data_IF_440199536008
#
_entry.id   IF_440199536008
#
_cell.length_a   1.000
_cell.length_b   1.000
_cell.length_c   1.000
_cell.angle_alpha   90.00
_cell.angle_beta   90.00
_cell.angle_gamma   90.00
#
_symmetry.space_group_name_H-M   'P 1'
#
loop_
_entity.id
_entity.type
_entity.pdbx_description
1 polymer ?
#
# COMPACT_ATOMS: atom_id res chain seq x y z
N UNK A 1 -46.59 -12.73 6.94
CA UNK A 1 -46.95 -12.02 8.16
C UNK A 1 -45.28 -12.60 8.87
N UNK A 2 -44.67 -13.33 9.19
CA UNK A 2 -43.50 -13.90 9.54
C UNK A 2 -42.26 -13.37 8.71
N UNK A 3 -42.51 -14.12 7.17
CA UNK A 3 -41.42 -13.94 5.82
C UNK A 3 -41.54 -12.39 5.58
N UNK A 4 -42.83 -11.84 5.49
CA UNK A 4 -42.49 -10.61 5.11
C UNK A 4 -41.57 -9.55 6.68
N UNK A 5 -42.23 -9.95 7.53
CA UNK A 5 -41.35 -9.10 8.60
C UNK A 5 -39.79 -9.54 8.76
N UNK A 6 -39.35 -10.49 8.31
CA UNK A 6 -37.92 -11.27 7.72
C UNK A 6 -37.17 -10.12 6.81
N UNK A 7 -38.30 -10.33 5.89
CA UNK A 7 -37.83 -9.29 4.38
C UNK A 7 -37.71 -7.93 4.98
N UNK A 8 -38.77 -7.26 5.40
CA UNK A 8 -38.31 -6.03 6.13
C UNK A 8 -37.17 -5.56 6.92
N UNK A 9 -37.25 -6.78 8.40
CA UNK A 9 -35.89 -6.28 8.67
C UNK A 9 -34.67 -6.50 7.94
N UNK A 10 -34.33 -7.58 6.95
CA UNK A 10 -33.09 -7.32 6.05
C UNK A 10 -33.45 -6.22 5.06
N UNK A 11 -34.04 -5.81 4.68
CA UNK A 11 -34.09 -4.64 3.97
C UNK A 11 -33.54 -3.35 4.99
N UNK A 12 -34.35 -3.09 6.70
CA UNK A 12 -33.23 -1.84 7.28
C UNK A 12 -32.65 -2.17 7.51
N UNK A 13 -31.58 -3.81 7.57
CA UNK A 13 -30.04 -4.13 8.11
C UNK A 13 -29.39 -3.80 6.48
N UNK A 14 -29.91 -3.75 5.29
CA UNK A 14 -29.33 -3.58 4.56
C UNK A 14 -29.22 -2.20 4.38
N UNK A 15 -30.08 -1.66 4.67
CA UNK A 15 -30.51 -0.17 4.33
C UNK A 15 -29.11 0.45 5.51
N UNK A 16 -29.06 0.02 6.55
CA UNK A 16 -28.30 0.78 7.86
C UNK A 16 -26.67 0.61 7.56
N UNK A 17 -26.72 -0.53 6.70
CA UNK A 17 -24.85 -1.04 6.36
C UNK A 17 -24.57 -0.13 5.43
N UNK A 18 -25.66 0.15 4.67
CA UNK A 18 -25.40 0.96 3.04
C UNK A 18 -24.79 2.49 3.50
N UNK A 19 -25.37 3.00 5.25
CA UNK A 19 -25.54 4.55 5.63
C UNK A 19 -23.99 4.03 6.44
N UNK A 20 -24.14 3.00 7.01
CA UNK A 20 -22.11 3.09 7.81
C UNK A 20 -21.07 3.12 6.57
N UNK A 21 -21.45 2.12 5.69
CA UNK A 21 -20.52 2.33 4.46
C UNK A 21 -20.07 3.45 3.85
N UNK A 22 -21.11 4.18 3.98
CA UNK A 22 -20.52 5.71 2.95
C UNK A 22 -21.05 7.19 4.25
N UNK A 23 -20.33 6.70 5.95
CA UNK A 23 -20.31 7.50 6.54
C UNK A 23 -18.54 7.81 6.47
N UNK A 24 -18.87 9.10 5.31
CA UNK A 24 -17.37 9.85 5.67
C UNK A 24 -17.85 11.17 4.41
N UNK A 25 -16.98 12.08 5.29
CA UNK A 25 -16.82 13.21 4.56
C UNK A 25 -17.23 13.78 3.52
N UNK A 26 -17.63 14.25 2.51
CA UNK A 26 -17.20 14.50 1.07
C UNK A 26 -16.59 15.98 1.04
N UNK A 27 -15.72 16.19 -0.05
CA UNK A 27 -15.47 17.42 -0.31
C UNK A 27 -15.67 18.32 -0.94
N UNK A 28 -16.71 17.87 -1.76
CA UNK A 28 -18.20 19.10 -2.45
C UNK A 28 -19.34 17.82 -2.44
N UNK A 29 -20.47 18.75 -1.86
CA UNK A 29 -21.30 17.95 -2.17
C UNK A 29 -21.79 17.78 -3.66
N UNK A 30 -22.61 17.06 -4.30
CA UNK A 30 -23.01 16.79 -5.60
C UNK A 30 -23.96 17.48 -5.50
N UNK A 31 -24.16 18.47 -6.57
CA UNK A 31 -25.38 19.23 -7.08
C UNK A 31 -26.76 18.45 -7.21
N UNK A 32 -27.51 18.51 -7.11
CA UNK A 32 -29.23 17.95 -7.59
C UNK A 32 -29.19 17.95 -9.13
N UNK A 33 -28.94 19.29 -9.71
CA UNK A 33 -28.92 18.63 -11.03
C UNK A 33 -28.27 17.84 -11.71
N UNK A 34 -26.68 17.59 -11.04
CA UNK A 34 -25.79 16.77 -11.92
C UNK A 34 -26.05 15.20 -11.10
N UNK A 35 -26.92 15.05 -9.99
CA UNK A 35 -27.97 13.83 -9.44
C UNK A 35 -28.49 13.42 -10.81
N UNK A 36 -29.41 14.20 -10.91
CA UNK A 36 -30.46 13.80 -11.90
C UNK A 36 -30.05 13.43 -13.40
N UNK A 37 -28.58 14.09 -14.26
CA UNK A 37 -27.99 13.61 -15.19
C UNK A 37 -27.72 11.59 -14.69
N UNK A 38 -26.80 11.78 -13.81
CA UNK A 38 -26.56 10.14 -13.22
C UNK A 38 -27.45 9.20 -13.36
N UNK A 39 -28.79 9.70 -12.41
CA UNK A 39 -29.81 8.98 -12.73
C UNK A 39 -30.51 8.65 -14.08
N UNK A 40 -30.13 9.76 -15.06
CA UNK A 40 -30.65 9.27 -16.32
C UNK A 40 -29.96 8.41 -16.92
N UNK A 41 -28.28 8.56 -16.94
CA UNK A 41 -27.71 7.62 -17.63
C UNK A 41 -27.74 6.46 -16.96
N UNK A 42 -27.81 5.88 -15.63
CA UNK A 42 -27.61 5.02 -14.74
C UNK A 42 -28.93 4.11 -15.14
N UNK A 43 -30.67 4.91 -15.24
CA UNK A 43 -32.10 4.48 -16.10
C UNK A 43 -31.85 3.93 -17.61
N UNK A 44 -30.69 3.78 -17.81
CA UNK A 44 -31.09 3.68 -19.65
C UNK A 44 -31.20 2.10 -19.40
N UNK A 45 -32.33 1.49 -19.69
CA UNK A 45 -32.81 -0.11 -20.55
C UNK A 45 -31.48 -0.43 -21.04
N UNK A 46 -30.98 -1.71 -21.01
CA UNK A 46 -29.46 -2.33 -21.06
C UNK A 46 -28.62 -1.41 -21.16
N UNK A 47 -27.83 -0.84 -20.06
CA UNK A 47 -26.83 0.02 -19.82
C UNK A 47 -25.44 -0.38 -20.38
N UNK A 48 -25.35 -1.73 -20.02
CA UNK A 48 -24.43 -2.81 -20.15
C UNK A 48 -23.73 -2.58 -21.31
N UNK A 49 -24.62 -2.62 -22.66
CA UNK A 49 -24.11 -3.04 -23.61
C UNK A 49 -24.09 -1.36 -24.71
N UNK A 50 -24.33 -0.07 -23.93
CA UNK A 50 -24.63 0.50 -24.74
C UNK A 50 -23.54 1.66 -24.44
N UNK A 51 -23.13 2.56 -25.68
CA UNK A 51 -22.26 3.33 -25.48
C UNK A 51 -22.00 4.56 -25.56
N UNK A 52 -22.21 5.28 -24.06
CA UNK A 52 -22.20 6.66 -23.87
C UNK A 52 -21.39 7.77 -24.36
N UNK A 53 -21.68 8.59 -24.84
CA UNK A 53 -21.07 9.56 -24.99
C UNK A 53 -19.65 10.30 -24.28
N UNK A 54 -18.73 10.08 -24.34
CA UNK A 54 -17.31 10.84 -23.75
C UNK A 54 -17.10 11.68 -22.66
N UNK A 55 -17.80 12.95 -23.27
CA UNK A 55 -17.40 14.29 -23.29
C UNK A 55 -18.65 14.43 -22.17
N UNK A 56 -20.14 13.75 -22.09
CA UNK A 56 -21.11 13.56 -21.13
C UNK A 56 -20.51 13.32 -19.97
N UNK A 57 -20.22 11.80 -19.95
CA UNK A 57 -19.65 11.06 -19.01
C UNK A 57 -18.57 12.19 -18.01
N UNK A 58 -17.33 12.40 -19.23
CA UNK A 58 -16.24 13.66 -18.39
C UNK A 58 -16.74 14.85 -17.66
N UNK A 59 -17.49 15.71 -18.80
CA UNK A 59 -18.47 16.44 -17.88
C UNK A 59 -19.15 16.20 -16.34
N UNK A 60 -19.86 14.65 -16.66
CA UNK A 60 -20.53 14.72 -14.97
C UNK A 60 -19.62 13.95 -14.00
N UNK A 61 -18.43 13.19 -14.66
CA UNK A 61 -17.44 12.95 -13.27
C UNK A 61 -17.18 13.98 -12.97
N UNK A 62 -16.81 14.97 -13.92
CA UNK A 62 -16.35 16.97 -13.44
C UNK A 62 -16.93 17.59 -12.25
N UNK A 63 -18.06 17.16 -12.79
CA UNK A 63 -19.16 18.26 -11.70
C UNK A 63 -19.82 17.66 -10.82
N UNK A 64 -19.40 16.23 -10.09
CA UNK A 64 -19.54 15.38 -8.91
C UNK A 64 -20.46 14.23 -9.09
N UNK A 65 -19.66 13.59 -8.27
CA UNK A 65 -20.49 12.32 -8.21
C UNK A 65 -21.44 12.15 -6.67
N UNK A 66 -22.50 11.55 -6.67
CA UNK A 66 -23.22 11.43 -5.71
C UNK A 66 -23.01 10.50 -4.79
N UNK A 67 -22.70 10.80 -3.57
CA UNK A 67 -22.16 9.57 -2.65
C UNK A 67 -23.17 8.19 -2.88
N UNK A 68 -24.24 8.45 -3.08
CA UNK A 68 -25.16 7.13 -2.75
C UNK A 68 -25.54 6.49 -3.84
N UNK A 69 -24.93 6.89 -5.25
CA UNK A 69 -25.16 6.02 -6.35
C UNK A 69 -23.30 6.06 -7.07
N UNK A 70 -22.66 6.35 -6.25
CA UNK A 70 -20.91 6.11 -6.30
C UNK A 70 -20.72 4.90 -6.82
N UNK A 71 -20.42 3.52 -6.16
CA UNK A 71 -20.51 2.33 -6.45
C UNK A 71 -21.19 1.99 -7.83
N UNK A 72 -21.82 2.34 -8.20
CA UNK A 72 -23.03 1.91 -9.56
C UNK A 72 -22.22 2.77 -10.52
N UNK A 73 -21.74 3.66 -10.20
CA UNK A 73 -21.29 4.81 -11.08
C UNK A 73 -20.17 4.56 -11.59
N UNK A 74 -19.15 3.84 -10.81
CA UNK A 74 -17.90 3.08 -11.18
C UNK A 74 -18.38 1.55 -11.84
N UNK A 75 -19.33 0.90 -11.33
CA UNK A 75 -19.59 -0.24 -12.16
C UNK A 75 -19.75 -0.02 -13.56
N UNK A 76 -20.56 1.20 -13.55
CA UNK A 76 -21.10 1.85 -14.94
C UNK A 76 -19.28 1.92 -15.81
N UNK A 77 -18.67 3.25 -15.09
CA UNK A 77 -17.46 3.66 -16.06
C UNK A 77 -17.01 2.46 -16.57
N UNK A 78 -16.50 1.01 -15.18
CA UNK A 78 -16.24 0.10 -16.12
C UNK A 78 -17.01 -0.14 -17.25
N UNK A 79 -18.17 -0.57 -16.90
CA UNK A 79 -18.47 -1.25 -18.21
C UNK A 79 -18.47 -0.46 -19.25
N UNK A 80 -18.00 0.79 -19.65
CA UNK A 80 -18.06 1.74 -20.76
C UNK A 80 -16.51 1.77 -21.32
N UNK A 81 -15.55 1.32 -19.94
CA UNK A 81 -14.10 1.61 -20.48
C UNK A 81 -14.55 -0.16 -21.53
N UNK A 82 -15.16 -1.30 -20.94
CA UNK A 82 -14.69 -2.62 -21.59
C UNK A 82 -15.35 -2.28 -23.03
N UNK A 83 -16.10 -1.48 -23.13
CA UNK A 83 -17.40 -1.63 -24.65
C UNK A 83 -16.15 -0.39 -25.93
N UNK A 84 -14.88 0.54 -24.78
CA UNK A 84 -14.06 1.36 -25.43
C UNK A 84 -12.78 0.24 -26.04
N UNK A 85 -12.65 -0.54 -25.47
CA UNK A 85 -11.05 -0.67 -24.75
C UNK A 85 -11.55 -2.94 -25.58
N UNK A 86 -10.59 -2.75 -26.45
CA UNK A 86 -10.32 -4.46 -26.73
C UNK A 86 -9.12 -4.71 -25.92
N UNK A 87 -9.47 -5.39 -24.64
CA UNK A 87 -8.54 -5.89 -23.49
C UNK A 87 -8.30 -7.01 -24.17
N UNK A 88 -6.83 -6.92 -24.06
CA UNK A 88 -5.96 -8.30 -24.94
C UNK A 88 -6.25 -9.78 -23.52
N UNK A 89 -7.48 -10.42 -23.89
CA UNK A 89 -7.82 -11.38 -22.93
C UNK A 89 -6.55 -12.10 -22.95
N UNK A 90 -5.95 -12.60 -21.87
CA UNK A 90 -5.77 -13.48 -20.49
C UNK A 90 -6.29 -13.09 -19.44
N UNK A 91 -8.12 -13.57 -19.98
CA UNK A 91 -9.13 -13.99 -18.84
C UNK A 91 -8.14 -14.93 -17.77
N UNK A 92 -8.13 -14.10 -16.19
CA UNK A 92 -7.94 -15.52 -15.14
C UNK A 92 -8.34 -16.89 -15.49
N UNK A 93 -7.12 -18.04 -15.60
CA UNK A 93 -7.76 -18.94 -15.91
C UNK A 93 -8.10 -20.02 -15.10
N UNK A 94 -8.38 -19.11 -14.16
CA UNK A 94 -9.91 -20.01 -13.32
C UNK A 94 -10.91 -18.88 -13.53
N UNK A 95 -11.99 -19.68 -13.80
CA UNK A 95 -13.51 -19.17 -14.00
C UNK A 95 -14.40 -19.27 -12.50
N UNK A 96 -13.90 -19.71 -11.75
CA UNK A 96 -14.76 -20.42 -10.37
C UNK A 96 -15.12 -19.08 -9.95
N UNK A 97 -16.53 -19.15 -9.25
CA UNK A 97 -17.66 -18.35 -9.03
C UNK A 97 -17.02 -18.01 -7.59
N UNK A 98 -17.23 -16.65 -7.15
CA UNK A 98 -16.86 -16.05 -5.86
C UNK A 98 -17.69 -16.89 -4.77
N UNK A 99 -18.54 -17.68 -4.60
CA UNK A 99 -18.88 -18.43 -3.61
C UNK A 99 -18.19 -19.62 -3.50
N UNK A 100 -17.96 -20.63 -4.48
CA UNK A 100 -17.09 -21.47 -4.94
C UNK A 100 -15.43 -21.09 -4.33
N UNK A 101 -15.24 -20.48 -4.49
CA UNK A 101 -13.32 -19.51 -4.45
C UNK A 101 -13.64 -19.77 -2.55
N UNK A 102 -14.74 -19.01 -2.17
CA UNK A 102 -15.00 -18.61 -0.60
C UNK A 102 -14.77 -20.17 0.20
N UNK A 103 -14.86 -21.44 -0.53
CA UNK A 103 -15.07 -22.71 0.46
C UNK A 103 -13.51 -22.70 0.29
N UNK A 104 -12.59 -22.41 -0.43
CA UNK A 104 -11.47 -22.78 -0.52
C UNK A 104 -10.55 -22.76 0.23
N UNK A 105 -8.73 -22.75 0.66
CA UNK A 105 -8.18 -22.32 1.91
C UNK A 105 -7.15 -21.65 1.05
N UNK A 106 -6.42 -20.45 1.50
CA UNK A 106 -5.81 -19.57 0.88
C UNK A 106 -4.42 -19.48 1.78
N UNK A 107 -3.41 -19.57 0.87
CA UNK A 107 -1.93 -19.30 1.69
C UNK A 107 -1.23 -17.93 2.61
N UNK A 108 -2.45 -16.92 1.78
CA UNK A 108 -2.13 -15.43 2.30
C UNK A 108 -2.76 -15.07 3.45
N UNK A 109 -3.45 -16.09 4.00
CA UNK A 109 -4.44 -15.91 5.60
C UNK A 109 -3.53 -15.17 6.54
N UNK A 110 -2.41 -15.53 7.03
CA UNK A 110 -1.78 -14.03 8.01
C UNK A 110 -1.43 -12.83 7.32
N UNK A 111 -0.98 -12.74 6.21
CA UNK A 111 -1.18 -11.12 5.12
C UNK A 111 -2.15 -10.60 5.61
N UNK A 112 -3.15 -11.20 4.98
CA UNK A 112 -4.58 -10.22 4.98
C UNK A 112 -5.10 -10.27 6.04
N UNK A 113 -4.75 -10.82 7.61
CA UNK A 113 -5.76 -10.46 8.83
C UNK A 113 -4.53 -9.45 8.97
N UNK A 114 -3.22 -9.47 9.05
CA UNK A 114 -2.67 -8.24 9.63
C UNK A 114 -2.76 -6.77 8.87
N UNK A 115 -3.45 -7.03 7.86
CA UNK A 115 -3.92 -5.94 6.75
C UNK A 115 -5.07 -5.27 7.29
N UNK A 116 -6.08 -6.26 7.53
CA UNK A 116 -7.54 -5.88 7.79
C UNK A 116 -7.57 -4.83 9.73
N UNK A 117 -6.54 -5.41 10.20
CA UNK A 117 -6.78 -4.18 11.33
C UNK A 117 -6.35 -2.76 11.34
N UNK A 118 -5.48 -3.10 9.87
CA UNK A 118 -4.73 -1.48 9.67
C UNK A 118 -5.33 -0.90 8.58
N UNK A 119 -6.54 -1.02 8.03
CA UNK A 119 -7.37 -0.62 6.76
C UNK A 119 -8.47 0.02 7.24
N UNK A 120 -8.47 1.25 7.50
CA UNK A 120 -9.16 2.15 7.76
C UNK A 120 -9.95 2.19 9.27
N UNK A 121 -8.82 1.75 10.19
CA UNK A 121 -9.58 1.35 11.24
C UNK A 121 -10.33 2.34 12.27
N UNK A 122 -10.55 3.63 11.65
CA UNK A 122 -11.12 4.62 12.17
C UNK A 122 -12.57 4.73 11.79
N UNK A 123 -12.95 4.04 10.13
CA UNK A 123 -14.12 4.22 10.05
C UNK A 123 -15.28 2.87 10.51
N UNK A 124 -16.55 3.65 11.12
CA UNK A 124 -17.15 2.89 11.94
C UNK A 124 -17.45 1.43 11.32
N UNK A 125 -18.10 0.94 9.57
CA UNK A 125 -17.78 -0.42 9.73
C UNK A 125 -16.13 -1.14 9.80
N UNK A 126 -15.65 -0.41 9.49
CA UNK A 126 -14.10 -1.37 9.67
C UNK A 126 -13.79 -1.23 11.09
N UNK A 127 -14.16 -0.66 12.08
CA UNK A 127 -13.73 -0.27 13.40
C UNK A 127 -13.81 -1.68 14.27
N UNK A 128 -14.58 -2.58 14.59
CA UNK A 128 -15.24 -3.73 14.58
C UNK A 128 -14.10 -4.82 14.06
N UNK A 129 -13.32 -5.57 15.64
CA UNK A 129 -12.44 -6.21 14.69
C UNK A 129 -13.03 -8.07 14.63
N UNK A 130 -12.54 -8.18 13.20
CA UNK A 130 -13.76 -9.68 12.89
C UNK A 130 -14.96 -8.96 12.64
N UNK A 131 -15.48 -7.63 12.51
CA UNK A 131 -17.09 -7.66 12.28
C UNK A 131 -17.33 -7.53 11.05
N UNK A 132 -18.75 -7.13 10.37
CA UNK A 132 -19.37 -7.16 9.12
C UNK A 132 -18.14 -7.02 8.12
N UNK A 133 -17.55 -5.70 8.77
CA UNK A 133 -16.96 -4.87 7.34
C UNK A 133 -15.61 -5.49 7.08
N UNK A 134 -14.67 -5.84 8.27
CA UNK A 134 -13.24 -6.55 7.92
C UNK A 134 -13.79 -8.43 7.38
N UNK A 135 -14.71 -9.00 8.37
CA UNK A 135 -14.75 -10.25 7.16
C UNK A 135 -15.90 -10.05 5.62
N UNK A 136 -16.11 -9.27 5.25
CA UNK A 136 -16.56 -8.79 4.22
C UNK A 136 -15.33 -8.49 3.21
N UNK A 137 -14.56 -7.41 4.17
CA UNK A 137 -13.08 -7.67 3.12
C UNK A 137 -12.61 -8.82 2.92
N UNK A 138 -12.03 -9.48 4.11
CA UNK A 138 -11.23 -10.96 4.17
C UNK A 138 -11.69 -11.71 3.07
N UNK A 139 -13.11 -12.05 2.76
CA UNK A 139 -13.75 -13.14 1.78
C UNK A 139 -12.82 -12.38 0.39
N UNK A 140 -13.46 -10.98 0.34
CA UNK A 140 -12.55 -10.56 -1.16
C UNK A 140 -11.63 -10.73 -1.22
N UNK A 141 -10.64 -10.48 -0.41
CA UNK A 141 -9.00 -10.66 -0.54
C UNK A 141 -8.50 -11.95 -0.55
N UNK A 142 -9.36 -13.13 0.28
CA UNK A 142 -9.56 -14.83 0.13
C UNK A 142 -9.91 -14.95 -1.18
N UNK A 143 -10.77 -14.39 -1.77
CA UNK A 143 -11.54 -15.17 -3.16
C UNK A 143 -10.33 -14.50 -4.43
N UNK A 144 -10.04 -13.40 -3.80
CA UNK A 144 -8.94 -12.84 -4.87
C UNK A 144 -7.50 -13.51 -5.18
N UNK A 145 -7.16 -13.83 -4.06
CA UNK A 145 -5.94 -14.48 -3.78
C UNK A 145 -5.28 -15.74 -4.58
N UNK A 146 -7.18 -16.56 -4.24
CA UNK A 146 -7.09 -17.64 -5.26
C UNK A 146 -7.04 -18.18 -6.75
N UNK A 147 -7.98 -16.79 -6.71
CA UNK A 147 -8.63 -16.40 -8.47
C UNK A 147 -7.03 -16.36 -9.43
N UNK A 148 -6.24 -15.46 -8.45
CA UNK A 148 -4.76 -14.74 -9.55
C UNK A 148 -3.99 -15.27 -7.99
N UNK A 149 -2.73 -16.61 -8.11
CA UNK A 149 -2.16 -17.22 -7.20
C UNK A 149 -0.33 -16.52 -7.31
N UNK A 150 -0.57 -15.88 -9.10
CA UNK A 150 0.62 -15.76 -9.46
C UNK A 150 0.94 -13.91 -8.65
N UNK A 151 -0.39 -13.06 -8.15
CA UNK A 151 -0.04 -11.83 -7.88
C UNK A 151 -0.30 -11.85 -6.05
N UNK A 152 -0.12 -13.38 -5.53
CA UNK A 152 -0.06 -13.78 -4.25
C UNK A 152 0.85 -12.89 -3.79
N UNK A 153 1.55 -12.00 -2.82
CA UNK A 153 1.67 -11.40 -1.96
C UNK A 153 2.01 -9.77 -1.76
N UNK A 154 1.45 -9.06 -0.87
CA UNK A 154 1.43 -7.91 -0.26
C UNK A 154 0.69 -6.79 -0.40
N UNK A 155 -0.30 -6.47 0.53
CA UNK A 155 -1.25 -5.14 1.00
C UNK A 155 -2.82 -5.20 0.01
N UNK A 156 -3.69 -5.36 1.22
CA UNK A 156 -5.35 -5.53 0.80
C UNK A 156 -5.75 -4.53 0.16
N UNK A 157 -4.87 -3.49 -0.55
CA UNK A 157 -5.14 -2.42 -1.74
C UNK A 157 -5.20 -3.03 -3.02
N UNK A 158 -4.79 -4.89 -2.86
CA UNK A 158 -4.41 -5.46 -4.22
C UNK A 158 -6.18 -5.76 -5.32
N UNK A 159 -6.97 -5.51 -4.80
CA UNK A 159 -8.39 -5.30 -5.32
C UNK A 159 -8.07 -4.87 -6.95
N UNK A 160 -7.02 -3.42 -6.22
CA UNK A 160 -6.71 -2.53 -7.46
C UNK A 160 -5.61 -2.89 -8.48
N UNK A 161 -4.61 -4.02 -7.49
CA UNK A 161 -3.07 -4.03 -7.87
C UNK A 161 -3.33 -4.80 -9.56
N UNK A 162 -4.43 -5.58 -9.58
CA UNK A 162 -4.90 -6.19 -10.86
C UNK A 162 -4.58 -4.80 -11.81
N UNK A 163 -4.64 -4.02 -12.00
CA UNK A 163 -3.87 -2.69 -13.20
C UNK A 163 -2.63 -2.73 -13.16
N UNK A 164 -1.62 -2.57 -12.30
CA UNK A 164 -0.38 -1.41 -12.03
C UNK A 164 0.69 -2.33 -11.71
N UNK A 165 0.49 -4.22 -11.12
CA UNK A 165 1.62 -4.74 -10.37
C UNK A 165 2.02 -5.72 -11.06
N UNK A 166 1.72 -5.92 -12.78
CA UNK A 166 1.97 -7.82 -13.06
C UNK A 166 4.03 -7.31 -12.83
N UNK A 167 4.19 -7.94 -11.49
CA UNK A 167 5.47 -9.24 -11.76
C UNK A 167 5.59 -9.32 -10.16
N UNK A 168 6.10 -10.18 -9.37
CA UNK A 168 6.95 -10.09 -8.12
C UNK A 168 8.60 -9.54 -7.95
N UNK A 169 9.00 -8.97 -8.73
CA UNK A 169 9.86 -8.13 -9.39
C UNK A 169 9.72 -6.87 -8.33
N UNK A 170 8.45 -6.16 -8.39
CA UNK A 170 8.34 -4.79 -8.22
C UNK A 170 8.89 -3.92 -9.57
N UNK A 171 9.35 -4.55 -10.67
CA UNK A 171 9.33 -3.86 -11.51
C UNK A 171 8.32 -2.66 -12.15
N UNK A 172 7.26 -3.00 -12.29
CA UNK A 172 6.32 -2.05 -12.07
C UNK A 172 6.23 -0.67 -11.83
N UNK A 173 6.41 -1.22 -10.04
CA UNK A 173 6.58 0.33 -9.51
C UNK A 173 7.72 1.06 -9.27
N UNK A 174 9.12 0.36 -10.01
CA UNK A 174 10.07 0.96 -9.98
C UNK A 174 10.11 1.91 -11.48
N UNK A 175 9.43 1.86 -12.32
CA UNK A 175 9.04 2.14 -13.63
C UNK A 175 8.41 3.29 -13.26
N UNK A 176 7.04 3.05 -12.25
CA UNK A 176 6.16 4.72 -11.84
C UNK A 176 6.96 5.17 -10.99
N UNK A 177 7.97 5.05 -9.86
CA UNK A 177 8.72 5.76 -9.51
C UNK A 177 9.73 6.77 -10.32
N UNK A 178 10.32 5.87 -11.21
CA UNK A 178 11.04 6.64 -12.48
C UNK A 178 10.13 8.15 -13.36
N UNK A 179 8.90 7.69 -13.72
CA UNK A 179 8.11 8.16 -14.10
C UNK A 179 7.50 9.27 -13.36
N UNK A 180 7.33 9.50 -12.44
CA UNK A 180 6.78 10.30 -11.35
C UNK A 180 8.52 11.42 -11.12
N UNK A 181 9.85 10.34 -11.08
CA UNK A 181 10.66 11.04 -11.00
C UNK A 181 10.97 12.48 -12.49
N UNK A 182 10.57 12.22 -13.47
CA UNK A 182 10.89 12.19 -15.01
C UNK A 182 9.77 13.87 -14.93
N UNK A 183 8.41 13.14 -14.71
CA UNK A 183 7.43 14.07 -14.72
C UNK A 183 7.74 15.51 -13.83
N UNK A 184 8.42 15.23 -12.44
CA UNK A 184 8.80 16.39 -11.34
C UNK A 184 9.81 17.12 -12.15
N UNK A 185 10.84 16.47 -12.59
CA UNK A 185 11.55 17.38 -13.78
C UNK A 185 11.26 18.16 -14.39
N UNK A 186 10.30 17.38 -15.27
CA UNK A 186 9.79 18.35 -16.67
C UNK A 186 8.81 19.53 -15.99
N UNK A 187 7.90 18.95 -15.00
CA UNK A 187 7.03 20.61 -14.84
C UNK A 187 7.00 20.89 -13.25
N UNK A 188 8.25 20.42 -12.69
CA UNK A 188 8.62 21.02 -11.31
C UNK A 188 10.27 21.22 -11.33
N UNK A 189 10.73 21.63 -12.09
CA UNK A 189 12.15 21.39 -12.05
C UNK A 189 12.94 21.79 -11.26
N UNK A 190 12.47 22.64 -10.36
CA UNK A 190 13.03 23.19 -8.89
C UNK A 190 12.67 22.16 -7.40
N UNK A 191 11.47 21.90 -7.69
CA UNK A 191 11.54 21.06 -6.88
C UNK A 191 12.25 19.44 -7.03
N UNK A 192 12.20 18.83 -8.27
CA UNK A 192 13.48 18.09 -8.88
C UNK A 192 14.62 18.49 -8.43
N UNK A 193 15.19 19.14 -8.60
CA UNK A 193 16.55 19.71 -8.06
C UNK A 193 16.80 19.75 -6.44
N UNK A 194 15.70 20.49 -5.73
CA UNK A 194 16.05 20.25 -4.32
C UNK A 194 15.83 18.58 -4.19
N UNK A 195 14.86 17.96 -4.33
CA UNK A 195 14.70 16.60 -3.95
C UNK A 195 16.05 15.90 -4.12
N UNK A 196 16.81 15.96 -5.48
CA UNK A 196 17.91 15.37 -6.20
C UNK A 196 19.29 15.62 -5.46
N UNK A 197 19.20 16.96 -4.98
CA UNK A 197 20.68 17.32 -3.88
C UNK A 197 20.34 16.53 -2.62
N UNK A 198 19.25 16.28 -2.64
CA UNK A 198 18.95 15.68 -0.80
C UNK A 198 19.01 13.68 -1.14
N UNK A 199 19.18 13.70 -2.28
CA UNK A 199 19.31 12.14 -2.70
C UNK A 199 17.85 11.53 -2.09
N UNK A 200 16.51 12.38 -2.13
CA UNK A 200 15.08 12.35 -2.18
C UNK A 200 14.54 11.49 -3.86
N UNK A 201 14.64 9.88 -3.68
CA UNK A 201 13.32 9.61 -4.72
C UNK A 201 12.09 9.57 -4.54
N UNK A 202 11.41 9.36 -5.74
CA UNK A 202 9.81 9.01 -5.22
C UNK A 202 9.46 7.63 -4.43
N UNK A 203 10.72 6.41 -4.26
CA UNK A 203 10.25 5.33 -3.49
C UNK A 203 9.79 5.25 -2.50
N UNK A 204 11.03 6.65 -1.76
CA UNK A 204 10.98 7.18 -0.30
C UNK A 204 9.75 7.40 0.39
N UNK A 205 8.77 7.92 -0.71
CA UNK A 205 7.40 8.62 -0.03
C UNK A 205 6.36 8.41 -0.76
N UNK A 206 6.44 8.06 -2.30
CA UNK A 206 5.39 7.99 -3.35
C UNK A 206 4.78 6.40 -3.37
N UNK A 207 5.38 5.44 -2.44
CA UNK A 207 5.32 3.97 -2.75
C UNK A 207 3.76 4.02 -1.99
N UNK A 208 3.40 4.42 -0.99
CA UNK A 208 2.17 3.84 -0.42
C UNK A 208 0.77 4.75 -1.51
N UNK A 209 1.05 5.73 -1.91
CA UNK A 209 0.38 6.44 -2.80
C UNK A 209 0.03 5.71 -4.01
N UNK A 210 0.48 5.29 -4.53
CA UNK A 210 0.46 3.94 -5.66
C UNK A 210 0.20 2.66 -5.39
N UNK A 211 0.60 2.04 -4.52
CA UNK A 211 0.14 0.78 -3.90
C UNK A 211 -1.50 1.29 -3.09
N UNK A 212 -2.15 2.26 -2.73
CA UNK A 212 -3.17 2.08 -2.21
C UNK A 212 -4.10 3.34 -2.86
N UNK A 213 -3.57 3.68 -3.88
CA UNK A 213 -4.80 4.87 -4.34
C UNK A 213 -4.70 6.02 -3.64
N UNK A 214 -3.78 6.45 -2.58
CA UNK A 214 -3.47 7.67 -1.55
C UNK A 214 -4.60 7.33 -0.66
N UNK A 215 -5.09 5.33 -0.24
CA UNK A 215 -6.09 5.37 0.68
C UNK A 215 -5.27 5.33 1.83
N UNK A 216 -4.09 5.14 1.87
CA UNK A 216 -3.63 5.19 3.79
C UNK A 216 -3.25 6.22 4.25
N UNK A 217 -3.51 7.38 3.54
CA UNK A 217 -2.92 8.75 4.34
C UNK A 217 -3.81 9.76 3.88
N UNK A 218 -4.87 10.09 3.17
CA UNK A 218 -5.34 10.45 2.53
C UNK A 218 -7.29 10.46 2.98
N UNK A 219 -7.64 11.64 3.36
CA UNK A 219 -9.23 11.47 3.99
C UNK A 219 -10.41 10.55 3.02
N UNK A 220 -11.09 9.53 3.21
CA UNK A 220 -11.69 9.22 2.08
C UNK A 220 -12.55 9.54 1.13
N UNK A 221 -13.17 11.04 1.41
CA UNK A 221 -13.74 11.73 0.60
C UNK A 221 -12.81 12.36 -0.84
N UNK A 222 -11.23 12.48 -0.22
CA UNK A 222 -10.78 12.70 -1.68
C UNK A 222 -10.44 11.84 -2.26
N UNK A 223 -10.42 10.19 -1.53
CA UNK A 223 -9.63 9.01 -2.31
C UNK A 223 -11.20 8.60 -3.12
N UNK A 224 -12.34 8.90 -2.60
CA UNK A 224 -13.60 8.80 -3.51
C UNK A 224 -12.97 9.67 -4.97
N UNK A 225 -13.31 10.64 -4.97
CA UNK A 225 -13.35 11.46 -5.98
C UNK A 225 -11.69 10.91 -7.02
N UNK A 226 -10.89 10.60 -5.94
CA UNK A 226 -9.79 9.84 -7.09
C UNK A 226 -10.23 9.20 -7.88
N UNK A 227 -10.44 7.83 -7.24
CA UNK A 227 -11.25 6.62 -7.72
C UNK A 227 -12.26 6.94 -8.69
N UNK A 228 -13.21 8.04 -8.66
CA UNK A 228 -13.81 8.49 -9.89
C UNK A 228 -13.08 8.42 -11.13
N UNK A 229 -12.17 9.18 -10.98
CA UNK A 229 -11.28 9.48 -12.09
C UNK A 229 -10.74 8.64 -12.50
N UNK A 230 -9.91 7.58 -11.48
CA UNK A 230 -9.60 6.35 -12.01
C UNK A 230 -10.28 5.45 -12.69
N UNK A 231 -11.32 5.34 -12.40
CA UNK A 231 -12.50 4.51 -13.10
C UNK A 231 -13.03 4.95 -14.78
N UNK A 232 -12.87 6.23 -14.77
CA UNK A 232 -12.78 7.29 -15.79
C UNK A 232 -11.84 7.18 -16.60
N UNK A 233 -10.73 7.59 -16.68
CA UNK A 233 -9.20 7.32 -17.38
C UNK A 233 -8.14 6.88 -17.05
N UNK A 234 -8.37 6.03 -16.23
CA UNK A 234 -7.30 4.86 -15.60
C UNK A 234 -6.41 5.13 -14.77
N UNK A 235 -5.22 4.27 -14.69
CA UNK A 235 -4.43 4.33 -13.57
C UNK A 235 -3.44 5.67 -13.57
N UNK A 236 -3.17 6.08 -14.73
CA UNK A 236 -2.25 7.34 -15.00
C UNK A 236 -3.00 8.18 -14.02
N UNK A 237 -4.15 8.78 -13.38
CA UNK A 237 -4.55 9.57 -12.12
C UNK A 237 -4.02 9.77 -11.26
N UNK A 238 -2.99 8.40 -10.95
CA UNK A 238 -2.47 8.26 -9.56
C UNK A 238 -1.16 9.35 -9.84
N UNK A 239 -0.42 9.49 -10.82
CA UNK A 239 0.13 10.55 -11.50
C UNK A 239 -0.18 11.72 -11.46
N UNK A 240 -1.18 12.16 -11.72
CA UNK A 240 -1.79 13.47 -12.08
C UNK A 240 -2.00 14.05 -10.55
N UNK A 241 -2.27 12.98 -9.74
CA UNK A 241 -2.54 13.44 -8.13
C UNK A 241 -1.22 14.01 -7.65
N UNK A 242 -0.37 12.74 -7.70
CA UNK A 242 0.87 12.83 -7.43
C UNK A 242 1.51 14.46 -7.46
N UNK A 243 2.04 14.71 -8.84
CA UNK A 243 2.56 16.00 -9.62
C UNK A 243 1.40 16.99 -8.86
N UNK A 244 0.23 16.81 -9.11
CA UNK A 244 -0.67 18.35 -8.50
C UNK A 244 -0.28 18.30 -7.11
N UNK A 245 -0.49 17.12 -6.18
CA UNK A 245 -0.10 17.58 -4.98
C UNK A 245 1.55 18.16 -4.07
N UNK A 246 2.23 17.36 -5.16
CA UNK A 246 3.76 18.06 -4.85
C UNK A 246 3.71 19.42 -5.52
N UNK A 247 3.33 19.70 -6.50
CA UNK A 247 3.29 21.01 -6.99
C UNK A 247 2.84 22.12 -6.28
N UNK A 248 1.67 21.62 -5.89
CA UNK A 248 0.77 22.68 -4.62
C UNK A 248 1.67 22.83 -3.45
N UNK A 249 2.36 21.73 -2.85
CA UNK A 249 3.21 21.84 -1.83
C UNK A 249 4.60 22.19 -1.92
N UNK A 250 5.23 22.78 -2.97
CA UNK A 250 6.65 22.77 -3.65
C UNK A 250 6.97 24.09 -2.62
N UNK A 251 6.43 25.60 -2.56
CA UNK A 251 7.11 26.01 -1.92
C UNK A 251 7.06 25.81 -0.36
N UNK A 252 6.11 24.79 0.42
CA UNK A 252 6.70 24.29 1.16
C UNK A 252 7.90 23.34 1.75
N UNK A 253 8.06 23.10 0.81
CA UNK A 253 8.50 21.86 1.06
C UNK A 253 10.39 22.16 0.25
N UNK A 254 10.12 23.57 -0.61
CA UNK A 254 11.60 23.82 -0.19
C UNK A 254 12.36 24.94 0.97
N UNK A 255 11.12 25.02 1.85
CA UNK A 255 12.02 25.72 3.22
C UNK A 255 12.55 23.98 4.11
N UNK A 256 12.49 22.90 3.47
CA UNK A 256 13.45 22.16 4.59
C UNK A 256 14.71 21.74 3.82
N UNK A 257 15.44 21.77 4.70
CA UNK A 257 17.21 20.98 4.04
C UNK A 257 17.26 20.14 4.37
N UNK A 258 16.80 18.99 4.58
CA UNK A 258 17.24 17.88 5.75
C UNK A 258 16.13 16.77 4.70
N UNK A 259 16.69 15.65 4.46
CA UNK A 259 16.35 14.57 3.62
C UNK A 259 15.38 14.04 4.74
N UNK A 260 15.28 13.95 6.00
CA UNK A 260 14.29 13.63 7.12
C UNK A 260 13.10 14.45 7.22
N UNK A 261 13.07 15.65 7.66
CA UNK A 261 12.49 17.06 7.07
C UNK A 261 11.79 16.93 6.22
N UNK A 262 11.89 16.84 5.32
CA UNK A 262 11.63 16.47 3.93
C UNK A 262 10.59 15.38 3.40
N UNK A 263 10.85 14.36 3.75
CA UNK A 263 10.17 13.16 4.00
C UNK A 263 8.83 12.76 4.79
N UNK A 264 9.55 13.51 5.74
CA UNK A 264 8.91 13.96 6.88
C UNK A 264 7.28 14.01 6.51
N UNK A 265 7.69 15.78 6.26
CA UNK A 265 6.58 16.56 6.05
C UNK A 265 5.55 16.11 4.71
N UNK A 266 6.36 15.58 3.42
CA UNK A 266 5.51 14.32 2.09
C UNK A 266 4.41 13.90 3.04
N UNK A 267 4.98 12.99 4.23
CA UNK A 267 4.16 11.69 4.69
C UNK A 267 2.82 12.00 5.61
N UNK A 268 3.35 13.07 6.40
CA UNK A 268 2.64 13.33 7.43
C UNK A 268 1.85 14.81 7.40
N UNK A 269 2.00 16.10 6.55
CA UNK A 269 1.92 16.88 6.28
C UNK A 269 0.72 17.26 5.25
N UNK A 270 1.68 17.05 4.28
CA UNK A 270 1.11 17.17 2.44
C UNK A 270 -0.64 16.01 2.66
N UNK A 271 -0.75 15.19 3.51
CA UNK A 271 -2.21 14.34 2.94
C UNK A 271 -2.69 15.55 4.36
N UNK A 272 -2.78 15.72 4.90
CA UNK A 272 -3.78 16.70 5.94
C UNK A 272 -3.94 18.40 4.92
N UNK A 273 -4.94 17.92 3.86
CA UNK A 273 -5.54 18.98 3.04
C UNK A 273 -7.07 19.84 3.58
N UNK A 274 -6.67 20.94 3.26
CA UNK A 274 -7.90 21.33 3.84
C UNK A 274 -9.20 21.29 2.52
N UNK A 275 -10.17 21.34 2.51
CA UNK A 275 -11.66 21.13 1.30
C UNK A 275 -11.22 21.76 0.19
N UNK A 276 -10.43 23.46 0.43
CA UNK A 276 -10.25 24.24 -1.11
C UNK A 276 -9.13 23.14 -1.63
N UNK A 277 -8.13 22.90 -0.65
CA UNK A 277 -7.21 22.61 -1.70
C UNK A 277 -7.06 21.12 -1.94
N UNK A 278 -8.09 20.32 -1.52
CA UNK A 278 -8.47 19.27 -2.04
C UNK A 278 -9.70 19.15 -3.38
N UNK A 279 -10.29 20.21 -3.85
CA UNK A 279 -11.27 20.94 -4.55
C UNK A 279 -10.07 20.96 -5.62
N UNK A 280 -9.18 22.18 -5.58
CA UNK A 280 -8.40 22.60 -6.29
C UNK A 280 -7.49 21.50 -7.09
N UNK A 281 -6.97 20.73 -6.24
CA UNK A 281 -6.16 18.92 -6.51
C UNK A 281 -7.32 18.68 -7.76
N UNK A 282 -8.33 18.63 -7.45
CA UNK A 282 -9.25 17.65 -8.25
C UNK A 282 -9.46 17.83 -9.57
N UNK A 283 -9.78 19.60 -9.87
CA UNK A 283 -10.12 20.00 -10.82
C UNK A 283 -8.73 20.16 -11.74
N UNK A 284 -7.46 20.28 -10.98
CA UNK A 284 -6.32 19.95 -11.55
C UNK A 284 -6.07 18.95 -12.34
N UNK A 285 -6.61 17.68 -11.48
CA UNK A 285 -6.28 16.45 -12.25
C UNK A 285 -7.31 15.77 -12.98
N UNK A 286 -8.53 16.44 -13.00
CA UNK A 286 -9.05 16.67 -14.60
C UNK A 286 -8.67 16.92 -15.53
N UNK A 287 -7.85 18.42 -15.61
CA UNK A 287 -7.47 19.03 -16.88
C UNK A 287 -6.12 18.55 -17.41
N UNK A 288 -5.51 18.09 -16.13
CA UNK A 288 -3.99 17.31 -16.76
C UNK A 288 -4.03 16.11 -17.64
N UNK A 289 -3.31 16.64 -19.30
CA UNK A 289 -3.08 15.35 -20.03
C UNK A 289 -1.70 15.49 -20.02
N UNK A 290 -0.86 13.83 -19.09
CA UNK A 290 0.27 13.39 -19.42
C UNK A 290 0.57 11.94 -19.55
N UNK A 291 -0.03 11.50 -20.48
CA UNK A 291 -0.13 10.64 -21.18
C UNK A 291 0.84 10.04 -22.61
N UNK A 292 0.70 10.83 -22.99
CA UNK A 292 2.04 10.70 -24.11
C UNK A 292 3.83 10.93 -23.29
N UNK A 293 3.70 11.80 -22.14
CA UNK A 293 4.79 11.74 -21.68
C UNK A 293 5.21 10.57 -20.61
N UNK A 294 4.70 9.72 -20.34
CA UNK A 294 4.03 8.85 -19.39
C UNK A 294 4.54 7.25 -20.58
N UNK A 295 4.35 7.26 -21.09
CA UNK A 295 4.48 6.25 -22.53
C UNK A 295 6.29 6.65 -22.86
N UNK A 296 6.44 8.29 -22.90
CA UNK A 296 7.93 8.61 -23.23
C UNK A 296 8.75 7.73 -22.11
N UNK A 297 8.55 8.05 -20.89
CA UNK A 297 9.51 7.83 -19.62
C UNK A 297 9.21 6.41 -19.93
N UNK A 298 8.47 5.76 -19.81
CA UNK A 298 8.19 4.21 -19.73
C UNK A 298 9.70 3.69 -20.74
N UNK A 299 9.23 4.22 -21.96
CA UNK A 299 10.54 3.52 -23.31
C UNK A 299 12.11 4.13 -22.68
N UNK A 300 12.20 5.31 -22.26
CA UNK A 300 13.31 5.56 -21.79
C UNK A 300 13.62 4.49 -20.75
N UNK A 301 13.27 4.52 -19.45
CA UNK A 301 13.54 3.56 -18.55
C UNK A 301 13.73 2.17 -19.08
N UNK A 302 12.97 1.47 -20.24
CA UNK A 302 13.41 0.28 -20.82
C UNK A 302 14.84 0.53 -21.33
N UNK A 303 14.65 1.46 -22.21
CA UNK A 303 16.11 1.37 -22.92
C UNK A 303 17.29 2.00 -21.90
N UNK A 304 17.53 2.24 -20.90
CA UNK A 304 18.06 2.48 -20.29
C UNK A 304 18.79 1.20 -18.94
N UNK A 305 17.56 0.48 -18.82
CA UNK A 305 17.62 -0.50 -18.09
C UNK A 305 18.52 -1.68 -19.18
N UNK A 306 18.37 -1.36 -20.36
CA UNK A 306 18.80 -2.49 -21.54
C UNK A 306 20.34 -2.03 -21.77
N UNK A 307 20.85 -0.78 -21.69
CA UNK A 307 22.25 -0.68 -21.82
C UNK A 307 22.85 -0.51 -20.45
N UNK A 308 22.18 -0.83 -19.38
CA UNK A 308 23.35 -1.01 -17.90
C UNK A 308 23.03 -2.82 -18.17
N UNK A 309 22.43 -3.25 -18.57
CA UNK A 309 23.04 -4.67 -19.16
C UNK A 309 23.41 -4.86 -20.28
N UNK A 310 24.01 -4.40 -21.04
CA UNK A 310 24.66 -4.23 -22.73
C UNK A 310 26.04 -3.87 -22.16
N UNK A 311 26.40 -3.12 -20.76
CA UNK A 311 27.38 -2.52 -19.84
C UNK A 311 28.40 -4.22 -20.19
N UNK A 312 29.58 -4.02 -20.57
CA UNK A 312 30.01 -5.06 -20.19
C UNK A 312 30.78 -5.33 -18.77
N UNK A 313 30.65 -6.27 -17.71
CA UNK A 313 31.28 -5.75 -16.47
C UNK A 313 32.29 -5.94 -16.46
N UNK A 314 32.59 -4.74 -16.10
CA UNK A 314 34.03 -4.03 -15.57
C UNK A 314 34.53 -5.14 -14.68
N UNK A 315 35.99 -5.72 -14.71
CA UNK A 315 36.45 -6.47 -14.10
C UNK A 315 36.18 -6.58 -12.59
N UNK A 316 36.51 -5.06 -12.29
CA UNK A 316 36.09 -4.76 -11.21
C UNK A 316 35.16 -4.78 -10.63
N UNK A 317 34.00 -5.05 -11.19
CA UNK A 317 32.46 -4.81 -10.66
C UNK A 317 32.12 -6.66 -10.26
N UNK A 318 32.37 -7.64 -11.17
CA UNK A 318 32.60 -8.86 -10.87
C UNK A 318 33.40 -9.37 -9.28
N UNK A 319 34.16 -8.62 -9.44
CA UNK A 319 35.39 -8.73 -8.11
C UNK A 319 34.60 -8.46 -6.86
N UNK A 320 34.10 -6.94 -7.37
CA UNK A 320 33.05 -6.63 -6.16
C UNK A 320 32.28 -7.59 -5.45
N UNK A 321 31.42 -7.92 -6.51
CA UNK A 321 30.31 -9.07 -6.29
C UNK A 321 30.54 -10.08 -5.80
N UNK A 322 32.20 -10.50 -6.72
CA UNK A 322 32.02 -11.62 -5.83
C UNK A 322 32.82 -11.94 -4.10
N UNK A 323 33.21 -10.55 -3.66
CA UNK A 323 33.73 -10.11 -2.26
C UNK A 323 32.78 -10.03 -1.68
N UNK A 324 31.54 -8.87 -1.68
CA UNK A 324 30.08 -9.16 -1.48
C UNK A 324 29.73 -10.44 -0.77
N UNK A 325 29.27 -11.20 -1.76
CA UNK A 325 28.88 -12.70 -1.59
C UNK A 325 29.69 -13.19 -0.62
N UNK A 326 31.22 -13.48 -0.97
CA UNK A 326 32.03 -14.24 0.11
C UNK A 326 31.77 -13.24 1.63
N UNK A 327 31.89 -12.25 1.96
CA UNK A 327 31.27 -11.65 3.40
C UNK A 327 29.92 -12.15 3.83
N UNK A 328 29.01 -11.86 2.83
CA UNK A 328 27.82 -12.23 2.83
C UNK A 328 27.45 -14.05 3.50
N UNK A 329 28.33 -14.62 3.12
CA UNK A 329 28.35 -16.20 3.33
C UNK A 329 28.64 -16.12 4.75
N UNK A 330 30.13 -15.58 4.77
CA UNK A 330 31.01 -15.41 5.98
C UNK A 330 30.03 -15.03 7.54
N UNK A 331 29.38 -14.18 6.98
CA UNK A 331 28.24 -13.29 7.91
C UNK A 331 27.36 -14.03 8.05
N UNK A 332 26.94 -14.61 7.68
CA UNK A 332 25.87 -15.62 7.77
C UNK A 332 26.03 -16.64 8.37
N UNK A 333 27.52 -17.46 8.35
CA UNK A 333 27.42 -18.39 8.49
C UNK A 333 28.39 -17.81 10.26
N UNK A 334 28.46 -16.97 10.78
CA UNK A 334 29.28 -16.55 11.91
C UNK A 334 27.61 -16.19 13.15
N UNK A 335 26.39 -15.73 12.09
CA UNK A 335 25.31 -15.38 12.44
C UNK A 335 24.86 -16.80 12.72
N UNK A 336 24.68 -18.18 11.95
CA UNK A 336 24.03 -19.12 12.32
C UNK A 336 25.05 -20.15 13.77
N UNK A 337 26.34 -19.64 13.90
CA UNK A 337 27.14 -19.87 14.99
C UNK A 337 26.58 -18.91 16.57
N UNK A 338 26.95 -18.09 15.97
CA UNK A 338 26.11 -17.60 17.42
C UNK A 338 24.62 -17.74 17.65
N UNK A 339 23.74 -18.21 16.65
CA UNK A 339 22.55 -18.53 17.13
C UNK A 339 22.59 -19.98 17.46
N UNK A 340 23.56 -21.00 17.22
CA UNK A 340 24.04 -22.21 18.02
C UNK A 340 24.80 -21.95 19.43
N UNK A 341 25.42 -21.00 19.58
CA UNK A 341 26.44 -20.81 21.05
C UNK A 341 24.59 -20.34 21.65
N UNK A 342 24.47 -19.41 21.45
CA UNK A 342 23.16 -18.84 21.96
C UNK A 342 21.80 -19.73 22.42
N UNK A 343 21.55 -21.11 21.59
CA UNK A 343 20.78 -22.54 22.03
C UNK A 343 21.63 -23.25 22.79
N UNK A 344 22.78 -23.52 22.89
CA UNK A 344 23.68 -24.44 23.61
C UNK A 344 23.78 -23.34 24.81
N UNK A 345 24.04 -22.11 25.25
CA UNK A 345 23.87 -21.29 26.06
C UNK A 345 22.63 -21.52 27.20
N UNK A 346 21.30 -21.26 26.09
CA UNK A 346 19.96 -21.63 26.48
C UNK A 346 19.65 -23.08 27.44
N UNK A 347 20.19 -23.95 26.83
CA UNK A 347 19.77 -25.52 27.19
C UNK A 347 20.02 -25.72 28.55
N UNK A 348 20.96 -24.89 29.23
CA UNK A 348 21.50 -25.82 30.55
C UNK A 348 20.72 -24.72 31.43
N UNK A 349 19.99 -23.35 30.74
CA UNK A 349 19.43 -22.42 32.09
C UNK A 349 18.05 -22.40 31.97
N UNK A 350 17.42 -23.64 30.79
CA UNK A 350 15.79 -24.14 31.04
C UNK A 350 15.69 -25.40 31.65
N UNK A 351 16.64 -25.94 31.98
CA UNK A 351 16.61 -27.42 32.32
C UNK A 351 16.55 -26.85 34.29
N UNK A 352 17.10 -26.51 34.87
CA UNK A 352 17.11 -25.75 36.31
C UNK A 352 15.76 -25.53 36.84
N UNK A 353 15.13 -24.82 35.58
CA UNK A 353 13.81 -24.06 35.78
C UNK A 353 12.44 -24.85 36.00
N UNK A 354 12.72 -25.96 35.10
CA UNK A 354 11.12 -26.70 35.64
C UNK A 354 11.36 -27.75 36.76
N UNK A 355 12.35 -27.65 37.06
CA UNK A 355 12.87 -28.70 38.19
C UNK A 355 12.51 -27.88 39.76
N UNK A 356 12.43 -26.52 39.62
CA UNK A 356 12.32 -25.54 41.22
C UNK A 356 10.68 -24.93 40.72
N UNK A 357 9.95 -25.48 39.99
CA UNK A 357 8.98 -25.05 40.08
C UNK A 357 8.04 -26.45 40.49
N UNK A 358 8.26 -27.43 41.09
CA UNK A 358 8.09 -28.49 42.11
C UNK A 358 8.40 -28.45 43.74
N UNK A 359 9.50 -27.66 43.95
CA UNK A 359 10.16 -27.47 45.02
C UNK A 359 9.60 -26.13 45.72
N UNK A 360 8.72 -25.23 45.56
CA UNK A 360 8.06 -24.61 46.57
C UNK A 360 6.71 -24.86 47.23
N UNK A 361 6.85 -25.69 47.23
CA UNK A 361 5.90 -26.17 49.00
C UNK A 361 6.79 -27.10 49.66
N UNK A 362 7.78 -26.38 50.28
CA UNK A 362 7.91 -26.17 51.92
C UNK A 362 8.80 -25.70 52.62
N UNK A 363 8.56 -24.65 53.45
CA UNK A 363 9.53 -23.50 54.19
C UNK A 363 10.99 -23.83 54.61
N UNK A 364 11.71 -22.94 54.56
CA UNK A 364 13.10 -22.70 55.52
C UNK A 364 14.06 -22.70 54.42
N UNK A 365 14.72 -20.86 54.52
CA UNK A 365 15.93 -20.81 54.25
C UNK A 365 17.12 -21.72 54.13
N UNK A 366 17.48 -21.78 52.83
CA UNK A 366 19.49 -21.96 52.57
C UNK A 366 19.68 -21.26 51.28
N UNK A 367 20.66 -20.50 51.82
CA UNK A 367 21.39 -20.27 50.79
C UNK A 367 21.68 -19.11 49.30
N UNK A 368 21.26 -17.67 49.55
CA UNK A 368 21.74 -16.99 48.57
C UNK A 368 22.76 -16.80 47.90
N UNK A 369 23.98 -17.29 47.95
CA UNK A 369 25.45 -17.03 47.73
C UNK A 369 25.78 -17.83 46.19
N UNK A 370 25.26 -19.16 46.28
CA UNK A 370 25.05 -19.55 44.46
C UNK A 370 24.65 -18.06 43.60
N UNK A 371 23.70 -17.59 43.67
CA UNK A 371 23.28 -17.07 42.39
C UNK A 371 23.64 -15.76 42.94
N UNK A 372 24.10 -14.78 44.05
CA UNK A 372 24.69 -13.98 43.51
C UNK A 372 26.00 -14.20 43.14
N UNK A 373 27.27 -15.12 42.96
CA UNK A 373 27.99 -15.88 42.26
C UNK A 373 27.76 -15.53 40.34
N UNK A 374 26.55 -16.19 40.89
CA UNK A 374 26.09 -16.57 38.80
C UNK A 374 25.98 -15.43 38.13
N UNK A 375 25.29 -14.49 39.11
CA UNK A 375 25.04 -13.42 38.50
C UNK A 375 26.37 -11.98 38.52
N UNK A 376 27.00 -12.35 39.75
CA UNK A 376 28.31 -11.39 39.43
C UNK A 376 29.04 -11.63 38.00
N UNK A 377 29.21 -13.39 37.53
CA UNK A 377 29.81 -13.72 36.57
C UNK A 377 28.99 -13.36 35.04
N UNK A 378 27.79 -13.33 35.26
CA UNK A 378 27.13 -12.96 33.86
C UNK A 378 27.31 -11.19 33.68
N UNK A 379 27.01 -10.74 34.70
CA UNK A 379 27.44 -8.79 34.83
C UNK A 379 28.80 -8.61 34.35
N UNK A 380 29.98 -9.29 34.45
CA UNK A 380 31.14 -9.15 33.98
C UNK A 380 31.10 -9.56 32.77
N UNK A 381 30.57 -10.58 32.25
CA UNK A 381 30.88 -11.27 30.85
C UNK A 381 30.18 -9.96 29.96
N UNK A 382 29.00 -10.20 30.18
CA UNK A 382 27.82 -8.75 29.44
C UNK A 382 29.03 -7.54 29.09
N UNK A 383 29.53 -6.71 30.36
CA UNK A 383 30.43 -5.68 30.17
C UNK A 383 31.59 -6.37 29.22
N UNK A 384 32.62 -7.60 29.31
CA UNK A 384 33.20 -7.18 28.01
C UNK A 384 32.36 -7.83 26.47
N UNK A 385 31.38 -8.36 26.47
CA UNK A 385 30.77 -8.12 25.09
C UNK A 385 30.52 -7.04 24.86
N UNK A 386 29.92 -6.28 25.73
CA UNK A 386 29.69 -4.75 25.37
C UNK A 386 31.12 -3.81 24.46
N UNK A 387 31.98 -4.07 25.45
CA UNK A 387 33.33 -3.62 24.91
C UNK A 387 34.30 -4.12 23.99
N UNK A 388 33.66 -5.57 23.24
CA UNK A 388 34.01 -5.91 21.80
C UNK A 388 32.87 -5.51 20.91
N UNK A 389 31.85 -4.96 21.00
CA UNK A 389 30.60 -4.23 20.53
C UNK A 389 31.20 -3.20 19.85
N UNK A 390 31.55 -2.58 20.72
CA UNK A 390 31.91 -1.12 21.10
C UNK A 390 33.50 -0.65 20.01
N UNK A 391 34.61 -2.11 19.72
CA UNK A 391 35.57 -2.15 19.54
C UNK A 391 35.31 -2.04 18.25
N UNK A 392 34.23 -3.19 17.28
CA UNK A 392 33.65 -3.06 16.09
C UNK A 392 33.57 -2.29 15.47
N UNK A 393 32.73 -1.53 15.95
CA UNK A 393 32.07 0.07 15.62
C UNK A 393 33.42 0.55 15.58
N UNK A 394 33.94 1.07 16.19
CA UNK A 394 35.59 2.04 15.43
C UNK A 394 36.09 1.74 14.90
N UNK A 395 36.25 0.40 14.06
CA UNK A 395 36.86 -0.19 12.81
C UNK A 395 35.93 -0.43 11.87
N UNK A 396 34.99 0.02 11.43
CA UNK A 396 34.15 0.07 10.43
C UNK A 396 33.35 1.75 10.02
N UNK A 397 34.60 2.61 11.00
CA UNK A 397 34.22 4.14 10.28
C UNK A 397 35.55 4.73 10.04
N UNK A 398 36.01 5.13 8.53
CA UNK A 398 37.43 6.17 8.20
C UNK A 398 36.45 7.38 8.79
#
# INVERSE_FOLDING_TARGET
>A
MERENQKLQASENDLQNKRLKLDYEEITPCLKEVTLVWEKMLGTPGRAKVKFDAETIHTAVAQGVPRQHRGEIWKFLAEQYRLTQTVPSRPPSNHTPYKELLKQLTSQQHAILIDLGRTFPTHPYFQAQLGAGQLSLYNILKAYSLLDPEVSLNSVFALFLLWLSFLPDMIILQIQMYQLSRLLHDYHRDLYSHLEQQEIGPSLYATPWFLTVFASHFPLGFVARVFDMVFLQGSEVIFKVALSLLGSHKPLILQHDSLESIVDFIKTMLPNLGLVQMEKTINQVCEMDVSKQLQAYEVEYHVLQDELLDTPPTLNQHQRAAQLERTNQSLRQQNLDLLEELQFISHPVVSPLNTCQFICIDGKNLKSTHLLRSYSKLRQKTLTLKRKTSAVETICHP
#
